data_IF_446050248728
#
_entry.id   IF_446050248728
#
_cell.length_a   1.000
_cell.length_b   1.000
_cell.length_c   1.000
_cell.angle_alpha   90.00
_cell.angle_beta   90.00
_cell.angle_gamma   90.00
#
_symmetry.space_group_name_H-M   'P 1'
#
loop_
_entity.id
_entity.type
_entity.pdbx_description
1 polymer ?
#
# COMPACT_ATOMS: atom_id res chain seq x y z
N UNK A 1 50.14 9.53 3.44
CA UNK A 1 48.79 9.19 4.32
C UNK A 1 47.12 9.99 3.48
N UNK A 2 46.92 9.51 2.69
CA UNK A 2 45.62 9.92 2.14
C UNK A 2 44.28 9.68 2.79
N UNK A 3 44.07 10.53 3.92
CA UNK A 3 42.64 10.76 4.13
C UNK A 3 41.95 10.57 3.23
N UNK A 4 40.73 9.93 2.89
CA UNK A 4 39.79 9.48 2.01
C UNK A 4 38.44 10.75 2.73
N UNK A 5 38.60 11.93 3.30
CA UNK A 5 38.04 12.52 4.27
C UNK A 5 36.61 13.34 3.52
N UNK A 6 35.18 13.02 3.69
CA UNK A 6 34.19 13.76 3.67
C UNK A 6 33.94 14.77 3.96
N UNK A 7 35.52 15.55 3.46
CA UNK A 7 35.50 17.36 3.78
C UNK A 7 34.98 18.37 3.42
N UNK A 8 34.36 19.71 4.21
CA UNK A 8 33.52 20.60 3.83
C UNK A 8 34.35 21.51 2.91
N UNK A 9 35.89 21.20 2.75
CA UNK A 9 36.77 22.02 2.12
C UNK A 9 37.25 21.62 0.35
N UNK A 10 36.29 20.14 0.26
CA UNK A 10 36.13 19.65 -1.01
C UNK A 10 37.22 18.79 -1.80
N UNK A 11 38.31 18.56 -0.86
CA UNK A 11 39.18 17.33 -1.05
C UNK A 11 38.43 16.38 -1.74
N UNK A 12 37.27 15.58 -1.17
CA UNK A 12 36.61 14.88 -2.09
C UNK A 12 35.15 15.12 -2.75
N UNK A 13 34.70 15.72 -2.63
CA UNK A 13 33.43 16.62 -3.19
C UNK A 13 33.53 17.71 -4.20
N UNK A 14 33.63 17.38 -5.47
CA UNK A 14 33.37 18.59 -6.08
C UNK A 14 32.08 18.82 -6.65
N UNK A 15 31.57 20.12 -6.42
CA UNK A 15 30.32 20.31 -6.72
C UNK A 15 30.36 21.23 -7.95
N UNK A 16 29.08 20.88 -8.83
CA UNK A 16 28.92 22.43 -10.31
C UNK A 16 28.95 22.82 -9.95
N UNK A 17 28.53 23.90 -8.83
CA UNK A 17 28.41 25.04 -8.13
C UNK A 17 28.27 25.42 -6.99
N UNK A 18 28.23 26.44 -6.16
CA UNK A 18 28.31 27.19 -4.49
C UNK A 18 27.11 26.38 -4.13
N UNK A 19 27.08 25.46 -2.84
CA UNK A 19 25.72 25.29 -2.12
C UNK A 19 25.09 26.31 -2.18
N UNK A 20 23.89 26.59 -2.13
CA UNK A 20 22.63 27.34 -1.19
C UNK A 20 23.58 27.25 0.10
N UNK A 21 22.48 28.19 1.29
CA UNK A 21 22.51 27.77 2.99
C UNK A 21 22.13 26.81 3.19
N UNK A 22 21.14 26.64 2.61
CA UNK A 22 20.10 25.26 3.23
C UNK A 22 20.85 24.19 2.16
N UNK A 23 21.67 23.76 1.33
CA UNK A 23 22.27 22.94 0.83
C UNK A 23 23.60 22.59 2.53
N UNK A 24 24.26 23.57 1.90
CA UNK A 24 25.21 23.52 3.41
C UNK A 24 24.93 22.68 4.57
N UNK A 25 23.87 23.15 4.97
CA UNK A 25 22.62 22.27 6.34
C UNK A 25 22.98 20.51 5.69
N UNK A 26 22.23 20.59 5.13
CA UNK A 26 22.03 19.08 4.55
C UNK A 26 23.37 18.04 4.03
N UNK A 27 24.47 19.00 4.02
CA UNK A 27 25.57 18.50 3.57
C UNK A 27 26.60 18.46 4.88
N UNK A 28 26.28 19.04 6.03
CA UNK A 28 26.38 18.93 7.51
C UNK A 28 26.22 17.31 8.25
N UNK A 29 24.78 17.64 8.09
CA UNK A 29 24.23 16.63 8.17
C UNK A 29 24.48 14.95 7.94
N UNK A 30 24.58 15.25 6.55
CA UNK A 30 25.11 14.02 5.79
C UNK A 30 26.46 13.29 6.15
N UNK A 31 27.84 14.44 6.11
CA UNK A 31 29.04 14.97 6.71
C UNK A 31 29.44 13.95 8.26
N UNK A 32 28.02 14.32 8.97
CA UNK A 32 27.81 14.00 10.31
C UNK A 32 27.31 12.06 10.48
N UNK A 33 26.61 12.23 9.15
CA UNK A 33 26.02 10.18 9.16
C UNK A 33 26.86 9.75 8.79
N UNK A 34 27.96 9.98 7.99
CA UNK A 34 29.27 9.53 7.43
C UNK A 34 30.28 9.49 7.93
N UNK A 35 30.80 9.69 9.63
CA UNK A 35 31.85 10.12 10.25
C UNK A 35 32.11 8.89 11.13
N UNK A 36 31.37 7.84 10.92
CA UNK A 36 31.89 6.35 10.56
C UNK A 36 32.03 5.99 10.14
N UNK A 37 32.29 6.07 9.09
CA UNK A 37 32.18 5.56 7.45
C UNK A 37 33.52 5.01 7.04
N UNK A 38 34.18 4.13 7.09
CA UNK A 38 36.11 4.01 6.63
C UNK A 38 35.31 3.65 5.35
N UNK A 39 35.96 4.05 3.95
CA UNK A 39 36.09 4.12 3.06
C UNK A 39 37.29 2.76 2.50
N UNK A 40 37.15 1.90 1.78
CA UNK A 40 38.25 0.63 1.44
C UNK A 40 38.48 0.94 0.35
N UNK A 41 39.37 1.33 0.11
CA UNK A 41 40.04 1.68 -1.54
C UNK A 41 39.94 0.64 -2.09
N UNK A 42 40.57 -0.56 -2.02
CA UNK A 42 40.73 -1.99 -2.76
C UNK A 42 39.40 -2.56 -2.38
N UNK A 43 38.27 -2.45 -1.86
CA UNK A 43 36.86 -3.58 -2.22
C UNK A 43 36.14 -2.27 -3.15
N UNK A 44 35.74 -3.38 -4.28
CA UNK A 44 33.93 -2.61 -4.79
C UNK A 44 33.16 -2.42 -4.44
N UNK A 45 32.21 -1.28 -4.71
CA UNK A 45 30.79 -1.21 -4.13
C UNK A 45 30.17 -1.88 -4.84
N UNK A 46 29.30 -2.81 -3.56
CA UNK A 46 28.21 -3.76 -3.65
C UNK A 46 27.46 -3.61 -3.33
N UNK A 47 25.79 -4.52 -4.10
CA UNK A 47 24.65 -4.62 -3.49
C UNK A 47 24.26 -5.45 -1.96
N UNK A 48 23.74 -4.81 -1.23
CA UNK A 48 23.57 -5.40 0.05
C UNK A 48 22.45 -6.18 0.42
N UNK A 49 21.62 -7.00 0.15
CA UNK A 49 20.43 -7.20 0.57
C UNK A 49 20.28 -7.34 2.01
N UNK A 50 19.17 -6.06 2.87
CA UNK A 50 19.58 -6.43 4.65
C UNK A 50 18.48 -7.52 4.76
N UNK A 51 17.79 -8.09 4.45
CA UNK A 51 16.34 -8.62 4.29
C UNK A 51 16.90 -9.92 4.28
N UNK A 52 17.54 -10.26 4.27
CA UNK A 52 18.11 -11.65 4.48
C UNK A 52 19.61 -12.16 4.91
N UNK A 53 20.02 -12.85 5.91
CA UNK A 53 20.90 -13.32 6.36
C UNK A 53 22.29 -13.38 5.40
N UNK A 54 22.36 -14.00 4.23
CA UNK A 54 23.25 -14.02 2.98
C UNK A 54 23.76 -12.86 2.96
N UNK A 55 22.94 -11.94 2.93
CA UNK A 55 23.33 -10.26 2.64
C UNK A 55 23.21 -10.68 0.60
N UNK A 56 22.68 -11.55 -0.20
CA UNK A 56 22.32 -11.43 -1.42
C UNK A 56 20.95 -11.39 -1.87
N UNK A 57 20.55 -10.75 -3.15
CA UNK A 57 19.77 -10.72 -3.11
C UNK A 57 19.15 -12.08 -3.90
N UNK A 58 17.81 -12.68 -3.61
CA UNK A 58 16.79 -13.46 -4.42
C UNK A 58 15.67 -13.12 -4.97
N UNK A 59 15.28 -13.79 -5.62
CA UNK A 59 13.52 -13.47 -5.45
C UNK A 59 12.55 -14.15 -4.48
N UNK A 60 13.30 -15.42 -4.26
CA UNK A 60 12.83 -16.21 -3.14
C UNK A 60 13.06 -15.24 -1.52
N UNK A 61 13.89 -14.57 -1.52
CA UNK A 61 14.59 -14.02 0.02
C UNK A 61 13.31 -12.88 -0.15
N UNK A 62 13.31 -12.21 -1.17
CA UNK A 62 12.27 -11.04 -1.29
C UNK A 62 10.94 -11.31 -1.07
N UNK A 63 10.30 -12.51 -1.70
CA UNK A 63 9.37 -13.11 -1.60
C UNK A 63 9.04 -13.58 -0.01
N UNK A 64 9.74 -14.52 0.31
CA UNK A 64 9.37 -14.68 1.94
C UNK A 64 9.23 -13.55 2.64
N UNK A 65 10.31 -12.51 2.73
CA UNK A 65 10.09 -11.22 3.69
C UNK A 65 8.85 -10.47 3.16
N UNK A 66 8.07 -10.35 1.83
CA UNK A 66 7.12 -9.74 1.73
C UNK A 66 5.89 -10.71 2.29
N UNK A 67 6.09 -12.17 2.56
CA UNK A 67 4.59 -12.64 2.86
C UNK A 67 4.93 -13.14 4.54
N UNK A 68 5.86 -12.66 5.23
CA UNK A 68 6.28 -13.23 6.08
C UNK A 68 5.55 -12.28 7.12
N UNK A 69 5.10 -11.22 7.27
CA UNK A 69 4.25 -9.96 7.82
C UNK A 69 3.19 -10.22 7.27
N UNK A 70 2.06 -11.01 5.96
CA UNK A 70 1.10 -11.27 5.80
C UNK A 70 0.83 -12.24 6.89
N UNK A 71 0.18 -11.88 8.13
CA UNK A 71 -0.44 -13.08 9.01
C UNK A 71 -1.74 -12.72 8.38
N UNK A 72 -1.86 -14.18 8.42
CA UNK A 72 -2.85 -15.02 7.30
C UNK A 72 -4.42 -14.27 7.10
N UNK A 73 -4.55 -13.15 7.02
CA UNK A 73 -6.03 -12.99 7.53
C UNK A 73 -6.87 -13.48 6.14
N UNK A 74 -6.37 -14.16 5.34
CA UNK A 74 -7.03 -14.81 4.81
C UNK A 74 -7.16 -16.20 4.89
N UNK A 75 -6.30 -17.06 5.63
CA UNK A 75 -6.20 -18.27 5.96
C UNK A 75 -7.67 -19.11 6.01
N UNK A 76 -8.95 -18.78 5.80
CA UNK A 76 -9.85 -19.17 5.96
C UNK A 76 -10.78 -18.85 4.43
N UNK A 77 -10.70 -17.58 4.29
CA UNK A 77 -10.94 -16.56 3.47
C UNK A 77 -10.86 -17.16 1.89
N UNK A 78 -9.85 -17.96 1.63
CA UNK A 78 -9.26 -18.64 0.53
C UNK A 78 -10.51 -19.82 0.07
N UNK A 79 -10.79 -20.12 1.45
CA UNK A 79 -11.79 -21.80 1.04
C UNK A 79 -12.73 -21.25 0.98
N UNK A 80 -13.42 -20.20 1.68
CA UNK A 80 -15.08 -20.17 1.13
C UNK A 80 -15.30 -19.06 -0.08
N UNK A 81 -14.10 -18.13 -0.60
CA UNK A 81 -14.31 -17.77 -1.55
C UNK A 81 -14.76 -17.94 -2.99
N UNK A 82 -13.85 -18.82 -3.15
CA UNK A 82 -13.69 -19.82 -4.32
C UNK A 82 -14.61 -20.81 -4.89
N UNK A 83 -16.05 -20.91 -4.40
CA UNK A 83 -16.82 -21.89 -4.79
C UNK A 83 -17.13 -21.93 -5.99
N UNK A 84 -16.68 -22.94 -6.81
CA UNK A 84 -16.75 -23.87 -8.20
C UNK A 84 -18.21 -23.63 -8.97
N UNK A 85 -19.12 -23.10 -7.72
CA UNK A 85 -20.52 -23.30 -8.62
C UNK A 85 -20.71 -22.14 -8.83
N UNK A 86 -20.38 -21.08 -8.35
CA UNK A 86 -20.08 -19.81 -8.58
C UNK A 86 -19.14 -18.75 -9.82
N UNK A 87 -19.64 -17.78 -10.84
CA UNK A 87 -18.56 -17.67 -11.99
C UNK A 87 -17.84 -16.62 -11.22
N UNK A 88 -16.87 -16.86 -11.73
CA UNK A 88 -15.27 -16.17 -11.47
C UNK A 88 -15.21 -15.00 -11.04
N UNK A 89 -16.06 -14.26 -12.09
CA UNK A 89 -16.13 -12.87 -11.78
C UNK A 89 -17.13 -12.02 -10.44
N UNK A 90 -17.95 -13.50 -10.17
CA UNK A 90 -18.73 -13.04 -8.74
C UNK A 90 -17.93 -13.33 -7.37
N UNK A 91 -17.18 -14.51 -7.63
CA UNK A 91 -15.95 -14.50 -6.86
C UNK A 91 -15.20 -13.33 -6.87
N UNK A 92 -14.42 -13.12 -7.54
CA UNK A 92 -13.43 -11.56 -7.63
C UNK A 92 -13.98 -10.44 -7.38
N UNK A 93 -15.79 -10.41 -7.26
CA UNK A 93 -16.07 -9.49 -6.93
C UNK A 93 -16.14 -9.31 -5.55
N UNK A 94 -16.93 -10.69 -4.85
CA UNK A 94 -16.94 -10.62 -3.19
C UNK A 94 -15.53 -10.84 -2.92
N UNK A 95 -14.64 -11.07 -3.15
CA UNK A 95 -13.09 -10.75 -3.06
C UNK A 95 -12.78 -9.10 -2.74
N UNK A 96 -12.84 -8.43 -3.24
CA UNK A 96 -12.39 -6.97 -3.54
C UNK A 96 -13.55 -6.52 -2.37
N UNK A 97 -14.84 -7.15 -2.09
CA UNK A 97 -15.73 -6.33 -1.27
C UNK A 97 -15.21 -6.54 0.40
N UNK A 98 -14.71 -8.00 0.30
CA UNK A 98 -14.34 -8.28 1.58
C UNK A 98 -12.55 -7.47 1.64
N UNK A 99 -12.10 -7.23 0.68
CA UNK A 99 -10.67 -6.25 1.19
C UNK A 99 -10.65 -5.10 1.04
N UNK A 100 -12.02 -4.31 0.93
CA UNK A 100 -12.46 -3.19 0.55
C UNK A 100 -11.74 -2.68 -0.37
N UNK A 101 -11.70 -2.65 -1.26
CA UNK A 101 -10.71 -2.96 -2.83
C UNK A 101 -11.82 -2.44 -3.99
N UNK A 102 -13.20 -2.26 -3.25
CA UNK A 102 -14.46 -1.61 -4.98
C UNK A 102 -13.83 -0.47 -4.99
N UNK A 103 -14.37 0.00 -6.36
CA UNK A 103 -14.33 1.22 -6.90
C UNK A 103 -15.12 2.51 -5.78
N UNK A 104 -15.37 1.97 -4.36
CA UNK A 104 -16.14 2.87 -4.13
C UNK A 104 -15.77 4.94 -4.05
N UNK A 105 -16.71 5.50 -3.86
CA UNK A 105 -16.35 6.83 -3.62
C UNK A 105 -15.23 7.77 -2.73
N UNK A 106 -15.36 6.46 -1.90
CA UNK A 106 -14.19 6.47 -0.48
C UNK A 106 -12.82 6.35 -1.29
N UNK A 107 -12.66 4.98 -1.35
CA UNK A 107 -11.78 4.02 -1.67
C UNK A 107 -11.11 4.95 -2.89
N UNK A 108 -12.02 5.93 -4.06
CA UNK A 108 -11.54 6.55 -4.63
C UNK A 108 -10.82 7.73 -4.58
N UNK A 109 -11.44 8.64 -3.30
CA UNK A 109 -11.05 9.36 -2.40
C UNK A 109 -9.85 9.53 -1.95
N UNK A 110 -9.54 8.14 -1.44
CA UNK A 110 -8.36 7.58 -0.52
C UNK A 110 -7.11 7.81 -1.55
N UNK A 111 -7.30 7.19 -2.48
CA UNK A 111 -6.56 7.36 -4.36
C UNK A 111 -6.36 8.40 -4.72
N UNK A 112 -6.88 9.43 -4.13
CA UNK A 112 -6.70 11.42 -5.25
C UNK A 112 -7.64 10.77 -6.48
N UNK A 113 -8.58 10.18 -6.76
CA UNK A 113 -9.03 10.24 -7.77
C UNK A 113 -10.57 10.97 -7.66
N UNK A 114 -11.34 11.59 -6.73
CA UNK A 114 -12.00 12.10 -6.05
C UNK A 114 -12.02 13.24 -4.82
N UNK A 115 -12.48 14.52 -5.25
CA UNK A 115 -12.93 15.01 -3.98
C UNK A 115 -13.66 14.86 -2.77
N UNK A 116 -13.10 15.40 -1.57
CA UNK A 116 -14.22 15.21 -0.23
C UNK A 116 -15.81 15.58 -0.76
N UNK A 117 -15.90 16.62 -1.37
CA UNK A 117 -17.39 17.10 -1.62
C UNK A 117 -17.63 15.86 -2.50
N UNK A 118 -17.20 15.05 -3.07
CA UNK A 118 -18.35 13.66 -4.34
C UNK A 118 -18.21 12.70 -3.14
N UNK A 119 -18.09 12.56 -2.08
CA UNK A 119 -18.03 11.25 -1.40
C UNK A 119 -19.61 10.72 -0.76
N UNK A 120 -20.68 11.73 -1.16
CA UNK A 120 -22.12 11.34 -0.55
C UNK A 120 -22.91 10.18 -1.80
N UNK A 121 -23.28 9.14 -1.25
CA UNK A 121 -23.75 8.27 -1.79
C UNK A 121 -24.98 8.11 -3.03
N UNK A 122 -24.59 7.80 -3.84
CA UNK A 122 -25.63 7.89 -5.05
C UNK A 122 -27.14 7.72 -5.41
N UNK A 123 -27.40 7.20 -4.47
CA UNK A 123 -28.59 7.10 -3.87
C UNK A 123 -28.82 8.34 -3.67
N UNK A 124 -28.57 9.72 -2.80
CA UNK A 124 -28.63 10.38 -2.58
C UNK A 124 -29.16 10.62 -0.88
N UNK A 125 -28.95 9.43 -0.36
CA UNK A 125 -29.47 9.05 0.90
C UNK A 125 -28.55 10.09 2.16
N UNK A 126 -27.87 10.79 1.20
CA UNK A 126 -27.03 11.94 2.55
C UNK A 126 -25.52 11.03 3.19
N UNK A 127 -25.61 9.91 3.38
CA UNK A 127 -24.43 9.40 3.90
C UNK A 127 -23.16 9.62 2.59
N UNK A 128 -21.78 9.31 3.06
CA UNK A 128 -20.59 8.28 2.28
C UNK A 128 -20.94 7.05 2.05
N UNK A 129 -20.32 7.01 0.26
CA UNK A 129 -20.69 5.96 -0.10
C UNK A 129 -19.06 4.83 -0.17
N UNK A 130 -19.27 3.83 1.44
CA UNK A 130 -18.50 2.76 1.31
C UNK A 130 -19.13 1.68 0.60
N UNK A 131 -18.36 0.56 1.03
CA UNK A 131 -18.92 -0.67 1.08
C UNK A 131 -19.62 -1.00 1.52
N UNK A 132 -19.76 -1.12 2.89
CA UNK A 132 -20.52 -1.41 3.72
C UNK A 132 -22.11 -0.41 4.05
N UNK A 133 -21.71 0.79 3.48
CA UNK A 133 -23.48 1.45 3.28
C UNK A 133 -23.70 0.98 2.14
N UNK A 134 -22.96 0.86 0.75
CA UNK A 134 -24.04 0.35 -0.26
C UNK A 134 -24.71 -1.05 -0.07
N UNK A 135 -23.55 -1.86 0.67
CA UNK A 135 -24.10 -3.53 0.60
C UNK A 135 -25.14 -3.79 1.82
N UNK A 136 -24.95 -3.01 3.03
CA UNK A 136 -25.91 -3.24 4.43
C UNK A 136 -25.94 -2.14 5.17
N UNK A 137 -26.40 -1.06 4.88
CA UNK A 137 -26.97 0.00 5.61
C UNK A 137 -27.44 0.99 4.61
N UNK A 138 -26.91 1.02 3.28
CA UNK A 138 -28.15 2.27 2.33
C UNK A 138 -29.25 1.85 2.77
N UNK A 139 -30.77 2.25 2.95
CA UNK A 139 -32.04 2.27 2.90
C UNK A 139 -32.94 2.25 1.58
N UNK A 140 -31.92 2.61 0.33
CA UNK A 140 -32.42 2.62 -0.51
C UNK A 140 -31.97 1.02 -1.07
N UNK A 141 -30.80 0.74 -1.63
CA UNK A 141 -30.35 -0.62 -1.55
C UNK A 141 -30.67 -1.56 -0.35
N UNK A 142 -31.43 -1.27 0.95
CA UNK A 142 -32.15 -2.37 1.78
C UNK A 142 -33.41 -2.50 1.06
N UNK A 143 -33.75 -1.66 0.53
CA UNK A 143 -35.29 -1.67 -0.07
C UNK A 143 -35.19 -2.46 -1.20
N UNK A 144 -34.23 -2.68 -2.29
CA UNK A 144 -33.95 -3.25 -3.08
C UNK A 144 -33.64 -4.55 -2.83
N UNK A 145 -32.62 -4.83 -2.18
CA UNK A 145 -32.36 -6.61 -1.85
C UNK A 145 -33.54 -7.39 -1.41
N UNK A 146 -34.91 -6.43 -0.27
CA UNK A 146 -36.06 -6.89 -0.21
C UNK A 146 -36.64 -7.54 -1.61
N UNK A 147 -37.02 -6.28 -2.56
CA UNK A 147 -37.48 -6.56 -3.36
C UNK A 147 -37.03 -7.79 -4.16
N UNK A 148 -35.53 -8.05 -4.63
CA UNK A 148 -35.33 -9.36 -5.39
C UNK A 148 -35.01 -10.37 -3.92
N UNK A 149 -35.11 -10.67 -2.81
CA UNK A 149 -35.76 -11.75 -2.06
C UNK A 149 -36.58 -12.38 -2.05
N UNK A 150 -37.49 -11.31 -2.30
CA UNK A 150 -39.16 -11.34 -2.57
C UNK A 150 -39.09 -11.88 -4.16
N UNK A 151 -38.57 -11.59 -5.13
CA UNK A 151 -39.00 -11.87 -6.45
C UNK A 151 -37.96 -13.34 -6.43
N UNK A 152 -36.86 -13.56 -5.81
CA UNK A 152 -36.32 -15.02 -5.61
C UNK A 152 -36.89 -15.97 -4.73
N UNK A 153 -37.64 -15.78 -3.91
CA UNK A 153 -38.08 -16.49 -2.85
C UNK A 153 -37.63 -16.93 -1.80
N UNK A 154 -36.37 -15.88 -1.91
CA UNK A 154 -35.80 -16.07 -0.48
C UNK A 154 -35.33 -15.64 0.83
N UNK A 155 -35.24 -15.64 1.56
CA UNK A 155 -34.98 -14.79 3.04
C UNK A 155 -33.62 -14.33 3.10
N UNK A 156 -33.52 -12.90 2.98
CA UNK A 156 -32.29 -12.25 3.31
C UNK A 156 -32.65 -11.64 4.47
N UNK A 157 -30.98 -12.08 5.42
CA UNK A 157 -31.37 -11.88 6.72
C UNK A 157 -30.35 -10.10 6.76
N UNK A 158 -30.61 -9.07 6.01
CA UNK A 158 -30.57 -7.82 5.91
C UNK A 158 -31.83 -6.96 6.52
N UNK A 159 -31.55 -6.99 8.11
CA UNK A 159 -33.17 -6.27 8.98
C UNK A 159 -32.57 -5.60 9.37
#
# INVERSE_FOLDING_TARGET
MWEAGWGVDGEAWKWRRSLRVWEEELVRECIMRLSNVVLQDNEHDRWVWKLHSSHVYSVQSAYDYLTATDENLNAGFDKFLWLKSVPLKVNLFVWRLFLNRLPTKDNLHRRGVLAATQLTCVSSCGSVETADHLFFQCDFYGQLWHLLSNWLGTQVALS
#
